data_IF_193339041894
#
_entry.id   IF_193339041894
#
_cell.length_a   1.000
_cell.length_b   1.000
_cell.length_c   1.000
_cell.angle_alpha   90.00
_cell.angle_beta   90.00
_cell.angle_gamma   90.00
#
_symmetry.space_group_name_H-M   'P 1'
#
loop_
_entity.id
_entity.type
_entity.pdbx_description
1 polymer ?
#
# COMPACT_ATOMS: atom_id res chain seq x y z
N UNK A 1 49.62 22.47 53.01
CA UNK A 1 48.09 22.35 52.62
C UNK A 1 47.74 21.84 51.60
N UNK A 2 46.71 20.82 51.50
CA UNK A 2 46.49 20.07 50.03
C UNK A 2 44.90 20.16 49.65
N UNK A 3 45.30 19.65 48.68
CA UNK A 3 43.73 19.82 47.57
C UNK A 3 43.64 21.02 46.20
N UNK A 4 43.35 20.47 44.87
CA UNK A 4 42.96 19.87 44.41
C UNK A 4 43.25 18.95 43.31
N UNK A 5 43.46 18.10 42.46
CA UNK A 5 43.41 17.14 41.46
C UNK A 5 41.96 17.41 41.24
N UNK A 6 41.47 17.70 40.07
CA UNK A 6 40.51 17.94 39.20
C UNK A 6 40.80 16.95 37.88
N UNK A 7 40.52 15.80 37.75
CA UNK A 7 40.60 15.36 36.32
C UNK A 7 38.90 14.73 36.10
N UNK A 8 38.42 15.39 34.89
CA UNK A 8 36.97 14.39 34.44
C UNK A 8 37.09 15.10 33.63
N UNK A 9 37.50 14.37 32.68
CA UNK A 9 37.42 13.72 31.17
C UNK A 9 35.75 12.95 31.19
N UNK A 10 34.72 13.92 30.40
CA UNK A 10 33.78 13.04 30.71
C UNK A 10 33.66 12.74 28.82
N UNK A 11 33.75 11.71 28.41
CA UNK A 11 34.14 11.28 27.48
C UNK A 11 32.52 11.23 26.79
N UNK A 12 32.12 12.04 25.51
CA UNK A 12 30.54 12.15 24.67
C UNK A 12 31.01 10.42 23.86
N UNK A 13 29.51 9.72 24.64
CA UNK A 13 28.91 8.96 23.98
C UNK A 13 27.91 9.16 23.44
N UNK A 14 28.32 9.77 21.73
CA UNK A 14 27.11 9.58 20.70
C UNK A 14 27.04 8.03 20.64
N UNK A 15 26.20 7.85 21.17
CA UNK A 15 24.85 7.07 20.73
C UNK A 15 24.17 7.54 19.67
N UNK A 16 24.51 6.99 18.30
CA UNK A 16 24.05 7.66 17.13
C UNK A 16 22.75 6.09 17.12
N UNK A 17 22.01 6.31 17.91
CA UNK A 17 20.69 5.02 18.15
C UNK A 17 19.86 5.33 16.60
N UNK A 18 20.35 4.88 15.36
CA UNK A 18 19.45 5.04 14.07
C UNK A 18 18.10 4.73 14.60
N UNK A 19 17.42 5.50 14.81
CA UNK A 19 15.81 5.15 14.95
C UNK A 19 15.31 4.71 13.86
N UNK A 20 15.12 3.59 13.76
CA UNK A 20 14.19 2.93 12.83
C UNK A 20 13.04 3.11 13.63
N UNK A 21 12.28 4.24 13.63
CA UNK A 21 11.01 4.70 14.29
C UNK A 21 10.15 3.42 14.42
N UNK A 22 9.42 2.37 14.96
CA UNK A 22 8.69 1.68 14.84
C UNK A 22 7.54 1.85 15.27
N UNK A 23 6.30 1.72 14.09
CA UNK A 23 5.08 1.88 13.98
C UNK A 23 4.68 1.07 15.58
N UNK A 24 3.89 2.67 16.15
CA UNK A 24 3.02 2.45 17.31
C UNK A 24 1.77 2.42 17.37
N UNK A 25 1.10 2.06 16.09
CA UNK A 25 -0.13 2.04 16.06
C UNK A 25 -0.44 -0.05 15.53
N UNK A 26 -1.38 -0.83 15.29
CA UNK A 26 -1.66 -1.43 15.19
C UNK A 26 -2.02 -1.74 13.98
N UNK A 27 -1.47 -2.56 13.22
CA UNK A 27 -2.09 -2.98 11.41
C UNK A 27 -3.15 -3.64 11.80
N UNK A 28 -3.82 -2.94 11.17
CA UNK A 28 -5.55 -3.80 10.83
C UNK A 28 -5.64 -4.60 9.92
N UNK A 29 -6.46 -5.60 9.92
CA UNK A 29 -6.67 -6.79 9.30
C UNK A 29 -7.70 -6.80 8.31
N UNK A 30 -8.01 -5.29 7.79
CA UNK A 30 -8.60 -5.34 6.45
C UNK A 30 -8.19 -3.80 5.99
N UNK A 31 -8.56 -3.88 4.83
CA UNK A 31 -8.22 -2.03 3.74
C UNK A 31 -9.18 -1.82 2.96
N UNK A 32 -9.98 -1.00 3.07
CA UNK A 32 -11.42 -0.33 2.69
C UNK A 32 -12.21 -1.67 2.71
N UNK A 33 -12.17 -2.34 4.05
CA UNK A 33 -13.02 -2.75 4.24
C UNK A 33 -12.83 -4.68 2.98
N UNK A 34 -12.05 -4.91 2.89
CA UNK A 34 -11.48 -6.04 2.28
C UNK A 34 -9.81 -6.50 3.38
N UNK A 35 -10.74 -8.51 3.88
CA UNK A 35 -9.87 -8.30 4.89
C UNK A 35 -8.34 -8.87 4.21
N UNK A 36 -7.71 -8.44 5.10
CA UNK A 36 -5.84 -8.99 4.48
C UNK A 36 -5.48 -9.61 5.97
N UNK A 37 -4.72 -9.90 5.67
CA UNK A 37 -3.07 -10.68 6.67
C UNK A 37 -2.46 -9.30 7.23
N UNK A 38 -2.33 -8.84 8.49
CA UNK A 38 -1.67 -7.40 8.91
C UNK A 38 -0.28 -7.39 8.23
N UNK A 39 0.81 -8.86 8.05
CA UNK A 39 1.57 -9.09 7.93
C UNK A 39 1.95 -8.58 6.33
N UNK A 40 1.32 -8.69 5.20
CA UNK A 40 0.74 -8.61 4.41
C UNK A 40 1.26 -6.80 3.68
N UNK A 41 0.20 -6.02 4.85
CA UNK A 41 0.19 -4.80 4.99
C UNK A 41 1.45 -4.04 5.94
N UNK A 42 1.71 -4.53 6.68
CA UNK A 42 2.75 -4.03 7.86
C UNK A 42 3.69 -3.19 6.48
N UNK A 43 4.32 -3.95 5.13
CA UNK A 43 5.33 -3.50 4.86
C UNK A 43 4.94 -2.39 3.66
N UNK A 44 3.98 -2.05 3.12
CA UNK A 44 3.11 -0.75 2.64
C UNK A 44 3.24 0.27 3.82
N UNK A 45 2.82 0.09 5.24
CA UNK A 45 3.00 1.29 6.18
C UNK A 45 4.35 2.27 6.15
N UNK A 46 3.95 3.36 6.80
CA UNK A 46 5.26 4.32 7.24
C UNK A 46 4.93 4.59 8.61
N UNK A 47 5.84 4.21 9.66
CA UNK A 47 6.65 4.54 11.11
C UNK A 47 5.56 5.91 11.25
N UNK A 48 4.83 5.51 12.68
CA UNK A 48 3.94 6.88 12.98
C UNK A 48 3.02 6.31 14.34
N UNK A 49 2.30 7.50 14.64
CA UNK A 49 1.91 6.45 15.98
C UNK A 49 0.15 6.24 15.83
N UNK A 50 -0.18 6.66 14.86
CA UNK A 50 -1.88 6.98 14.49
C UNK A 50 -2.03 6.46 13.08
N UNK A 51 -2.89 5.17 12.59
CA UNK A 51 -3.34 4.99 11.37
C UNK A 51 -4.83 4.96 11.85
N UNK A 52 -5.03 5.63 10.42
CA UNK A 52 -6.59 5.64 10.42
C UNK A 52 -6.67 5.29 8.82
N UNK A 53 -7.99 4.97 8.60
CA UNK A 53 -8.46 4.26 6.75
C UNK A 53 -10.11 5.72 6.83
N UNK A 54 -9.54 6.30 5.65
CA UNK A 54 -10.64 7.41 5.58
C UNK A 54 -11.70 6.62 4.15
N UNK A 55 -13.02 6.59 3.70
CA UNK A 55 -13.56 6.38 2.39
C UNK A 55 -13.97 7.47 1.78
N UNK A 56 -13.55 7.23 0.76
CA UNK A 56 -13.89 8.44 -0.57
C UNK A 56 -15.11 7.81 -1.34
N UNK A 57 -16.10 8.04 -0.67
CA UNK A 57 -17.78 8.32 -1.76
C UNK A 57 -17.71 6.27 -1.87
N UNK A 58 -17.82 5.25 -1.24
CA UNK A 58 -17.94 4.08 -2.02
C UNK A 58 -19.07 4.11 -2.34
N UNK A 59 -19.16 3.40 -3.79
CA UNK A 59 -19.56 3.31 -4.84
C UNK A 59 -20.26 1.76 -4.61
N UNK A 60 -21.27 0.75 -4.39
CA UNK A 60 -20.94 -0.56 -4.18
C UNK A 60 -20.80 -0.96 -5.47
N UNK A 61 -19.32 -1.99 -5.00
CA UNK A 61 -18.45 -2.59 -5.97
C UNK A 61 -16.87 -2.19 -6.06
N UNK A 62 -16.87 -1.11 -6.06
CA UNK A 62 -15.51 -0.15 -6.06
C UNK A 62 -14.93 0.07 -4.62
N UNK A 63 -13.87 -0.24 -3.53
CA UNK A 63 -13.15 -0.30 -2.82
C UNK A 63 -12.76 0.72 -2.77
N UNK A 64 -12.25 2.04 -2.31
CA UNK A 64 -11.87 3.38 -2.22
C UNK A 64 -11.76 4.32 -1.11
N UNK A 65 -10.32 3.94 -0.44
CA UNK A 65 -10.12 4.51 0.57
C UNK A 65 -8.91 5.11 0.69
N UNK A 66 -7.92 5.69 1.51
CA UNK A 66 -6.64 5.71 1.88
C UNK A 66 -6.71 5.17 3.57
N UNK A 67 -5.37 4.86 3.76
CA UNK A 67 -4.78 4.63 4.72
C UNK A 67 -3.90 5.68 4.92
N UNK A 68 -4.38 6.37 6.19
CA UNK A 68 -3.69 7.53 6.64
C UNK A 68 -2.72 7.40 7.88
N UNK A 69 -1.45 7.11 8.09
CA UNK A 69 -0.33 7.76 9.13
C UNK A 69 0.35 9.02 9.99
N UNK A 70 -0.53 9.28 10.70
CA UNK A 70 -0.36 10.70 11.41
C UNK A 70 -0.81 11.70 10.96
N UNK A 71 -2.29 11.62 10.26
CA UNK A 71 -2.44 12.37 9.15
C UNK A 71 -1.96 12.64 8.23
N UNK A 72 -1.12 11.81 7.46
CA UNK A 72 -1.00 11.86 6.18
C UNK A 72 -1.14 10.39 5.61
N UNK A 73 -1.68 10.18 3.99
CA UNK A 73 -2.44 9.71 3.11
C UNK A 73 -0.90 8.92 2.82
N UNK A 74 -0.66 7.43 3.10
CA UNK A 74 0.59 6.74 2.76
C UNK A 74 0.60 5.59 2.23
N UNK A 75 -1.17 5.23 1.85
CA UNK A 75 -1.75 4.29 0.91
C UNK A 75 -2.85 4.66 0.41
N UNK A 76 -3.06 4.94 -0.95
CA UNK A 76 -4.52 4.82 -1.70
C UNK A 76 -5.02 3.73 -2.47
N UNK A 77 -6.06 3.13 -2.21
CA UNK A 77 -6.33 1.98 -2.88
C UNK A 77 -7.79 2.46 -3.56
N UNK A 78 -7.72 1.58 -4.50
CA UNK A 78 -8.94 2.16 -5.62
C UNK A 78 -9.47 0.78 -6.70
N UNK A 79 -10.56 0.64 -6.12
CA UNK A 79 -10.92 -0.47 -7.15
C UNK A 79 -12.48 -0.33 -7.86
N UNK A 80 -12.50 -1.12 -9.03
CA UNK A 80 -13.54 -0.71 -9.88
C UNK A 80 -13.84 -1.56 -10.68
N UNK A 81 -15.71 -1.58 -11.16
CA UNK A 81 -15.79 -2.87 -12.33
C UNK A 81 -15.77 -2.09 -13.44
N UNK A 82 -15.84 -2.18 -14.88
CA UNK A 82 -15.97 -1.55 -15.80
C UNK A 82 -16.04 -2.32 -16.78
N UNK A 83 -16.54 -1.70 -17.94
CA UNK A 83 -17.28 -2.80 -19.51
C UNK A 83 -16.50 -3.17 -19.64
N UNK A 84 -16.64 -4.29 -20.48
CA UNK A 84 -15.32 -5.53 -20.68
C UNK A 84 -14.78 -4.56 -22.30
N UNK A 85 -15.33 -3.27 -23.29
CA UNK A 85 -14.99 -2.94 -23.77
C UNK A 85 -13.96 -1.60 -23.50
N UNK A 86 -14.17 -1.46 -22.35
CA UNK A 86 -13.12 -0.03 -21.71
C UNK A 86 -12.13 -0.86 -21.70
N UNK A 87 -10.91 0.12 -21.67
CA UNK A 87 -9.46 -0.50 -21.68
C UNK A 87 -8.60 0.18 -20.46
N UNK A 88 -8.25 -0.56 -19.67
CA UNK A 88 -7.65 0.02 -18.32
C UNK A 88 -6.17 0.22 -18.54
N UNK A 89 -5.57 -0.30 -19.76
CA UNK A 89 -3.98 0.58 -19.96
C UNK A 89 -3.89 1.70 -20.23
N UNK A 90 -4.90 2.14 -21.11
CA UNK A 90 -4.93 3.98 -21.49
C UNK A 90 -4.28 4.93 -20.36
N UNK A 91 -5.31 4.31 -19.31
CA UNK A 91 -4.84 5.25 -17.53
C UNK A 91 -3.44 5.42 -16.88
N UNK A 92 -3.18 3.07 -17.62
CA UNK A 92 -2.07 3.21 -16.78
C UNK A 92 -0.84 3.25 -17.47
N UNK A 93 -0.52 3.53 -18.73
CA UNK A 93 0.69 3.96 -19.49
C UNK A 93 1.04 5.39 -18.94
N UNK A 94 0.62 6.38 -19.21
CA UNK A 94 0.61 7.36 -18.74
C UNK A 94 1.30 7.88 -17.07
N UNK A 95 0.51 6.87 -16.52
CA UNK A 95 0.69 7.04 -14.26
C UNK A 95 2.02 6.08 -14.32
N UNK A 96 2.09 4.92 -14.75
CA UNK A 96 3.24 4.08 -14.88
C UNK A 96 4.05 3.75 -15.59
N UNK A 97 4.87 4.47 -16.18
CA UNK A 97 5.99 4.44 -17.44
C UNK A 97 6.88 3.13 -16.78
N UNK A 98 7.24 2.48 -17.67
CA UNK A 98 7.98 1.29 -17.27
C UNK A 98 8.18 0.07 -16.21
N UNK A 99 6.53 0.28 -15.86
CA UNK A 99 5.89 -0.98 -14.60
C UNK A 99 6.51 -2.01 -15.60
N UNK A 100 7.06 -3.03 -14.06
CA UNK A 100 7.34 -4.45 -14.33
C UNK A 100 5.91 -5.37 -14.40
N UNK A 101 5.94 -6.38 -15.04
CA UNK A 101 4.43 -7.34 -15.44
C UNK A 101 4.64 -8.19 -13.71
N UNK A 102 3.78 -8.38 -12.69
CA UNK A 102 3.45 -9.65 -11.93
C UNK A 102 2.38 -10.44 -12.69
N UNK A 103 2.65 -11.67 -11.65
CA UNK A 103 1.35 -12.43 -12.06
C UNK A 103 -0.09 -12.58 -10.81
N UNK A 104 -0.80 -11.60 -11.07
CA UNK A 104 -2.02 -11.53 -10.56
C UNK A 104 -2.85 -10.98 -11.44
N UNK A 105 -4.02 -11.79 -11.31
CA UNK A 105 -4.89 -11.47 -12.07
C UNK A 105 -4.77 -11.85 -13.48
N UNK A 106 -5.15 -11.13 -14.76
CA UNK A 106 -5.09 -11.60 -15.98
C UNK A 106 -4.17 -10.85 -16.76
N UNK A 107 -3.90 -9.39 -16.38
CA UNK A 107 -2.93 -8.46 -16.08
C UNK A 107 -2.78 -7.41 -15.65
N UNK A 108 -1.54 -7.80 -14.97
CA UNK A 108 -1.11 -6.77 -13.38
C UNK A 108 0.27 -6.50 -13.85
N UNK A 109 0.76 -5.06 -13.28
CA UNK A 109 1.96 -4.14 -13.37
C UNK A 109 2.49 -3.41 -11.79
N UNK A 110 3.26 -3.43 -12.01
CA UNK A 110 4.17 -2.59 -10.53
C UNK A 110 5.13 -1.92 -10.79
N UNK A 111 4.79 -0.53 -10.23
CA UNK A 111 6.25 0.35 -10.79
C UNK A 111 6.56 0.65 -9.19
N UNK A 112 7.68 1.12 -8.45
CA UNK A 112 8.10 1.61 -7.62
C UNK A 112 7.17 2.33 -6.55
N UNK A 113 5.98 3.03 -6.56
CA UNK A 113 5.16 3.27 -6.09
C UNK A 113 3.54 3.07 -6.51
N UNK A 114 3.39 2.77 -7.80
CA UNK A 114 2.08 2.29 -7.61
C UNK A 114 2.02 0.32 -8.65
N UNK A 115 0.54 -0.48 -8.45
CA UNK A 115 0.78 -1.37 -8.80
C UNK A 115 -1.01 -1.19 -9.36
N UNK A 116 -1.10 -1.95 -10.38
CA UNK A 116 -2.27 -2.24 -10.86
C UNK A 116 -2.73 -3.57 -11.25
N UNK A 117 -3.79 -4.17 -11.27
CA UNK A 117 -4.06 -5.28 -11.71
C UNK A 117 -5.53 -5.31 -12.20
N UNK A 118 -5.66 -6.58 -12.86
CA UNK A 118 -6.37 -6.65 -13.89
C UNK A 118 -7.14 -7.92 -13.77
N UNK A 119 -8.26 -8.42 -13.79
CA UNK A 119 -9.17 -9.30 -14.21
C UNK A 119 -10.71 -9.55 -14.96
N UNK A 120 -10.94 -10.57 -15.34
CA UNK A 120 -12.24 -10.37 -16.31
C UNK A 120 -13.01 -10.70 -14.82
N UNK A 121 -14.19 -10.00 -14.94
CA UNK A 121 -15.07 -10.11 -13.98
C UNK A 121 -16.69 -10.26 -14.30
N UNK A 122 -17.20 -11.20 -13.89
CA UNK A 122 -18.92 -11.11 -14.22
C UNK A 122 -19.06 -10.66 -12.81
N UNK A 123 -20.62 -9.68 -13.28
CA UNK A 123 -20.67 -9.28 -12.38
C UNK A 123 -22.04 -8.40 -12.65
N UNK A 124 -23.16 -8.95 -11.82
CA UNK A 124 -24.39 -8.82 -12.34
C UNK A 124 -24.84 -9.34 -13.54
N UNK A 125 -24.47 -10.66 -14.04
CA UNK A 125 -24.89 -11.18 -14.96
C UNK A 125 -23.91 -10.59 -16.65
N UNK A 126 -23.16 -9.68 -16.35
CA UNK A 126 -22.77 -8.97 -17.47
C UNK A 126 -21.18 -9.76 -17.08
N UNK A 127 -20.57 -9.32 -18.35
CA UNK A 127 -19.34 -9.93 -18.60
C UNK A 127 -18.29 -8.28 -18.48
N UNK A 128 -17.61 -8.09 -17.02
CA UNK A 128 -17.02 -7.21 -16.97
C UNK A 128 -15.56 -7.05 -16.56
N UNK A 129 -14.67 -5.69 -16.56
CA UNK A 129 -13.50 -6.47 -15.79
C UNK A 129 -13.35 -5.83 -14.40
N UNK A 130 -12.78 -6.44 -13.44
CA UNK A 130 -12.41 -5.91 -12.18
C UNK A 130 -11.14 -5.50 -12.44
N UNK A 131 -10.63 -3.82 -11.99
CA UNK A 131 -9.53 -3.36 -11.60
C UNK A 131 -9.58 -3.01 -10.48
N UNK A 132 -7.70 -2.82 -9.67
CA UNK A 132 -8.08 -2.43 -8.75
C UNK A 132 -6.24 -1.56 -9.08
N UNK A 133 -5.95 -0.52 -8.19
CA UNK A 133 -5.08 0.11 -8.33
C UNK A 133 -4.53 0.70 -7.18
N UNK A 134 -2.93 0.12 -6.52
CA UNK A 134 -2.79 0.97 -4.98
C UNK A 134 -1.29 1.56 -5.32
N UNK A 135 -1.70 2.75 -5.04
CA UNK A 135 -0.72 3.58 -4.94
C UNK A 135 0.15 3.55 -3.09
N UNK A 136 1.38 3.65 -3.31
CA UNK A 136 1.96 3.77 -2.35
C UNK A 136 2.82 5.55 -1.95
N UNK A 137 2.18 6.32 -1.37
CA UNK A 137 2.60 7.77 -1.25
C UNK A 137 4.21 7.93 -0.53
N UNK A 138 4.43 9.19 -0.25
CA UNK A 138 5.56 9.68 0.12
C UNK A 138 6.94 8.43 -0.51
N UNK A 139 7.07 8.09 -1.49
CA UNK A 139 8.56 7.54 -2.02
C UNK A 139 9.73 7.83 -1.35
N UNK A 140 10.20 9.01 -1.43
CA UNK A 140 11.28 9.69 -1.01
C UNK A 140 11.67 9.42 1.03
N UNK A 141 10.68 8.80 1.78
CA UNK A 141 10.83 8.18 2.73
C UNK A 141 11.38 6.49 3.12
N UNK A 142 11.46 5.56 1.83
CA UNK A 142 11.82 4.08 1.90
C UNK A 142 12.44 3.80 0.52
N UNK A 143 13.13 2.60 0.61
CA UNK A 143 13.69 2.33 -0.64
C UNK A 143 12.48 1.54 -1.30
N UNK A 144 12.80 2.25 -2.75
CA UNK A 144 11.89 1.56 -3.98
C UNK A 144 12.10 0.19 -4.02
N UNK A 145 12.83 -0.21 -3.92
CA UNK A 145 12.58 -1.97 -4.38
C UNK A 145 11.83 -2.59 -3.11
N UNK A 146 11.90 -2.13 -1.88
CA UNK A 146 11.46 -2.64 -1.26
C UNK A 146 9.90 -2.65 -1.33
N UNK A 147 9.68 -1.26 -1.35
CA UNK A 147 8.37 -0.79 -1.89
C UNK A 147 7.41 -1.48 -2.75
N UNK A 148 7.98 -1.44 -4.30
CA UNK A 148 7.69 -2.23 -5.09
C UNK A 148 7.78 -3.82 -4.80
N UNK A 149 8.31 -4.13 -3.87
CA UNK A 149 8.50 -5.78 -3.64
C UNK A 149 6.88 -5.68 -2.47
N UNK A 150 7.04 -5.26 -1.87
CA UNK A 150 5.60 -4.84 -1.34
C UNK A 150 4.36 -4.77 -1.80
N UNK A 151 4.50 -3.85 -2.88
CA UNK A 151 3.48 -3.83 -3.40
C UNK A 151 2.64 -4.78 -4.18
N UNK A 152 3.51 -5.33 -4.63
CA UNK A 152 3.75 -6.77 -5.33
C UNK A 152 3.10 -7.87 -4.80
N UNK A 153 3.40 -7.82 -3.19
CA UNK A 153 2.84 -8.75 -2.25
C UNK A 153 1.70 -8.75 -2.10
N UNK A 154 1.09 -7.47 -1.67
CA UNK A 154 0.19 -6.96 -1.56
C UNK A 154 -0.78 -6.98 -2.34
N UNK A 155 -0.87 -6.82 -3.65
CA UNK A 155 -1.01 -7.16 -4.73
C UNK A 155 -2.03 -8.42 -5.23
N UNK A 156 -0.74 -9.40 -4.97
CA UNK A 156 -1.10 -10.59 -4.82
C UNK A 156 -2.36 -11.34 -3.93
N UNK A 157 -2.28 -10.76 -2.59
CA UNK A 157 -3.27 -11.64 -1.85
C UNK A 157 -4.88 -10.20 -1.95
N UNK A 158 -4.89 -8.90 -1.95
CA UNK A 158 -5.48 -8.04 -1.89
C UNK A 158 -6.58 -8.11 -3.17
N UNK A 159 -5.69 -8.45 -4.43
CA UNK A 159 -6.43 -8.17 -5.41
C UNK A 159 -7.55 -9.57 -5.56
N UNK A 160 -7.74 -11.11 -5.66
CA UNK A 160 -8.99 -11.96 -5.20
C UNK A 160 -9.32 -11.85 -4.20
N UNK A 161 -9.17 -11.34 -2.83
CA UNK A 161 -10.32 -10.90 -2.12
C UNK A 161 -11.09 -9.78 -2.32
N UNK A 162 -10.63 -8.54 -3.10
CA UNK A 162 -11.11 -7.59 -3.65
C UNK A 162 -12.59 -8.04 -4.39
N UNK A 163 -11.82 -8.98 -5.22
CA UNK A 163 -12.60 -9.06 -6.45
C UNK A 163 -13.97 -10.33 -6.47
N UNK A 164 -13.58 -11.15 -5.22
CA UNK A 164 -14.75 -11.66 -4.21
C UNK A 164 -15.65 -10.83 -3.32
N UNK A 165 -15.38 -9.86 -2.51
CA UNK A 165 -16.23 -8.74 -2.17
C UNK A 165 -16.85 -7.95 -2.96
N UNK A 166 -16.69 -7.45 -4.34
CA UNK A 166 -17.13 -6.58 -5.19
C UNK A 166 -18.16 -7.99 -5.95
N UNK A 167 -18.19 -8.97 -5.43
CA UNK A 167 -19.41 -9.85 -5.99
C UNK A 167 -18.72 -10.15 -7.49
N UNK A 168 -17.27 -10.40 -7.92
CA UNK A 168 -17.24 -11.00 -8.83
C UNK A 168 -17.25 -12.87 -9.50
N UNK A 169 -17.56 -13.19 -10.15
CA UNK A 169 -18.16 -14.62 -10.24
C UNK A 169 -17.42 -15.52 -11.55
N UNK A 170 -16.47 -14.95 -11.86
CA UNK A 170 -15.22 -15.57 -12.47
C UNK A 170 -13.93 -16.41 -11.52
#
# INVERSE_FOLDING_TARGET
MAVAVSVAVAAALLAAAGCSKTPQYAVPGDVCGVAVDPAVLEPLLLPGEKLEQSTVLSRPGAPHCFVQVDEESVLGVQGEVIPADQDPSVRREWQMPAAARIEVGDDARVSDINVVAVAACAHQGKADKFVVQVERFHPERDDARKRREALAGFMTVYFPAARKAVGCTS
#
